data_IF_177106669398
#
_entry.id   IF_177106669398
#
_cell.length_a   1.000
_cell.length_b   1.000
_cell.length_c   1.000
_cell.angle_alpha   90.00
_cell.angle_beta   90.00
_cell.angle_gamma   90.00
#
_symmetry.space_group_name_H-M   'P 1'
#
loop_
_entity.id
_entity.type
_entity.pdbx_description
1 polymer ?
#
# COMPACT_ATOMS: atom_id res chain seq x y z
N UNK A 1 -15.42 -10.24 -18.49
CA UNK A 1 -15.80 -9.04 -17.97
C UNK A 1 -14.82 -8.13 -18.94
N UNK A 2 -15.45 -7.41 -19.16
CA UNK A 2 -14.42 -6.19 -20.02
C UNK A 2 -13.88 -4.97 -19.20
N UNK A 3 -12.96 -5.18 -18.98
CA UNK A 3 -11.74 -4.04 -18.50
C UNK A 3 -11.43 -2.64 -19.30
N UNK A 4 -11.43 -1.62 -18.73
CA UNK A 4 -10.64 -0.60 -19.26
C UNK A 4 -9.83 0.21 -18.64
N UNK A 5 -8.98 0.88 -19.15
CA UNK A 5 -7.83 1.62 -18.86
C UNK A 5 -7.86 2.66 -18.57
N UNK A 6 -7.62 3.37 -17.71
CA UNK A 6 -8.36 4.99 -17.28
C UNK A 6 -7.09 5.77 -17.01
N UNK A 7 -6.48 6.43 -17.24
CA UNK A 7 -5.43 7.57 -17.00
C UNK A 7 -5.77 9.02 -16.13
N UNK A 8 -5.54 8.90 -15.03
CA UNK A 8 -5.83 10.24 -13.85
C UNK A 8 -4.45 11.11 -14.08
N UNK A 9 -4.84 12.38 -14.72
CA UNK A 9 -3.38 13.66 -14.47
C UNK A 9 -4.28 15.09 -13.80
N UNK A 10 -3.35 15.68 -13.48
CA UNK A 10 -3.74 17.01 -12.55
C UNK A 10 -3.34 17.69 -13.28
N UNK A 11 -4.68 18.99 -13.55
CA UNK A 11 -4.26 19.79 -14.40
C UNK A 11 -5.29 21.12 -13.71
N UNK A 12 -3.86 22.02 -13.63
CA UNK A 12 -5.01 23.33 -12.42
C UNK A 12 -5.77 22.71 -11.22
N UNK A 13 -6.73 22.74 -11.49
CA UNK A 13 -7.90 22.46 -10.49
C UNK A 13 -8.73 21.44 -10.53
N UNK A 14 -8.40 20.50 -11.28
CA UNK A 14 -9.23 19.21 -12.34
C UNK A 14 -8.49 18.27 -12.72
N UNK A 15 -8.80 16.94 -12.35
CA UNK A 15 -8.39 15.63 -12.52
C UNK A 15 -9.13 15.43 -13.79
N UNK A 16 -8.18 15.19 -14.96
CA UNK A 16 -8.02 14.88 -16.29
C UNK A 16 -8.66 13.32 -16.41
N UNK A 17 -9.55 12.92 -16.68
CA UNK A 17 -9.62 11.25 -16.76
C UNK A 17 -9.66 10.80 -18.09
N UNK A 18 -9.07 10.05 -18.86
CA UNK A 18 -8.67 9.59 -19.94
C UNK A 18 -8.92 7.77 -20.32
N UNK A 19 -9.75 7.86 -21.32
CA UNK A 19 -10.53 6.15 -21.61
C UNK A 19 -9.34 6.16 -23.22
N UNK A 20 -8.85 5.88 -23.09
CA UNK A 20 -8.48 5.69 -24.77
C UNK A 20 -8.75 4.40 -25.36
N UNK A 21 -9.63 3.36 -24.93
CA UNK A 21 -10.04 2.11 -25.42
C UNK A 21 -11.10 3.01 -26.29
N UNK A 22 -11.71 4.29 -25.65
CA UNK A 22 -13.25 4.58 -26.31
C UNK A 22 -12.97 6.16 -26.84
N UNK A 23 -11.89 6.42 -26.62
CA UNK A 23 -11.00 7.86 -27.21
C UNK A 23 -11.77 9.09 -26.04
N UNK A 24 -12.30 8.49 -25.11
CA UNK A 24 -12.85 9.04 -23.74
C UNK A 24 -12.13 10.10 -23.20
N UNK A 25 -12.46 10.98 -22.82
CA UNK A 25 -12.02 12.33 -22.17
C UNK A 25 -13.48 13.32 -21.25
N UNK A 26 -12.52 12.87 -19.74
CA UNK A 26 -13.65 13.92 -19.00
C UNK A 26 -12.86 14.02 -18.11
N UNK A 27 -13.72 14.81 -17.08
CA UNK A 27 -13.01 15.74 -15.91
C UNK A 27 -13.97 15.79 -14.30
N UNK A 28 -12.89 15.86 -13.42
CA UNK A 28 -13.35 15.52 -11.69
C UNK A 28 -12.76 16.41 -11.00
N UNK A 29 -13.13 16.87 -9.81
CA UNK A 29 -12.67 17.48 -8.97
C UNK A 29 -11.76 16.92 -8.13
N UNK A 30 -11.94 15.77 -8.23
CA UNK A 30 -11.46 14.67 -6.81
C UNK A 30 -11.48 13.72 -7.77
N UNK A 31 -10.04 12.38 -7.13
CA UNK A 31 -9.94 10.94 -7.48
C UNK A 31 -10.94 10.37 -7.26
N UNK A 32 -11.71 10.64 -6.37
CA UNK A 32 -13.12 9.42 -6.09
C UNK A 32 -14.02 9.69 -7.39
N UNK A 33 -14.14 11.08 -7.65
CA UNK A 33 -15.20 11.90 -8.58
C UNK A 33 -14.57 11.03 -9.86
N UNK A 34 -13.29 11.19 -9.89
CA UNK A 34 -12.27 11.17 -11.29
C UNK A 34 -13.30 9.15 -11.62
N UNK A 35 -13.24 8.31 -10.54
CA UNK A 35 -13.88 6.84 -11.01
C UNK A 35 -15.23 6.50 -10.99
N UNK A 36 -15.85 7.84 -10.12
CA UNK A 36 -17.53 8.00 -10.86
C UNK A 36 -17.72 8.33 -12.60
N UNK A 37 -16.79 9.12 -12.45
CA UNK A 37 -16.98 10.12 -14.00
C UNK A 37 -16.07 8.85 -15.21
N UNK A 38 -15.50 8.41 -15.01
CA UNK A 38 -15.19 7.23 -15.87
C UNK A 38 -16.30 6.18 -16.05
N UNK A 39 -16.82 5.54 -15.06
CA UNK A 39 -17.84 4.95 -15.42
C UNK A 39 -18.89 5.21 -15.55
N UNK A 40 -19.11 6.34 -15.58
CA UNK A 40 -20.68 6.95 -15.93
C UNK A 40 -20.17 7.31 -17.94
N UNK A 41 -18.95 7.86 -17.75
CA UNK A 41 -18.47 7.84 -19.06
C UNK A 41 -18.78 6.73 -20.28
N UNK A 42 -18.18 5.67 -19.49
CA UNK A 42 -18.28 4.80 -20.74
C UNK A 42 -19.19 4.23 -20.75
N UNK A 43 -20.42 3.69 -19.53
CA UNK A 43 -21.69 3.02 -19.25
C UNK A 43 -22.54 4.27 -20.58
N UNK A 44 -22.31 5.12 -20.61
CA UNK A 44 -23.39 5.97 -21.21
C UNK A 44 -22.75 6.17 -22.69
N UNK A 45 -21.38 6.08 -23.07
CA UNK A 45 -20.93 6.16 -24.23
C UNK A 45 -21.16 4.96 -25.34
N UNK A 46 -21.08 3.63 -24.59
CA UNK A 46 -21.64 2.48 -24.70
C UNK A 46 -23.05 1.89 -25.16
N UNK A 47 -23.88 2.45 -24.21
CA UNK A 47 -25.07 2.17 -23.78
C UNK A 47 -25.35 0.96 -23.11
N UNK A 48 -24.08 0.37 -22.40
CA UNK A 48 -24.28 -0.47 -21.41
C UNK A 48 -24.63 -0.11 -19.98
N UNK A 49 -25.06 -1.50 -18.78
CA UNK A 49 -24.95 -0.83 -17.32
C UNK A 49 -23.60 -0.48 -17.16
N UNK A 50 -23.58 0.51 -15.78
CA UNK A 50 -22.74 0.64 -15.17
C UNK A 50 -21.61 0.18 -14.28
N UNK A 51 -22.06 -1.07 -14.15
CA UNK A 51 -21.52 -2.65 -13.59
C UNK A 51 -21.54 -3.79 -14.15
N UNK A 52 -21.20 -3.15 -15.40
CA UNK A 52 -21.08 -4.95 -16.71
C UNK A 52 -19.89 -4.80 -16.65
N UNK A 53 -18.99 -3.62 -16.23
CA UNK A 53 -17.60 -3.57 -17.06
C UNK A 53 -16.44 -3.19 -15.44
N UNK A 54 -14.93 -3.47 -15.62
CA UNK A 54 -14.11 -3.19 -14.60
C UNK A 54 -13.15 -1.85 -15.08
N UNK A 55 -12.95 -1.23 -14.37
CA UNK A 55 -12.02 0.25 -14.81
C UNK A 55 -10.71 -0.35 -13.88
N UNK A 56 -9.39 -0.30 -14.58
CA UNK A 56 -8.15 -0.07 -14.09
C UNK A 56 -7.49 0.91 -13.98
N UNK A 57 -7.84 1.98 -12.95
CA UNK A 57 -7.07 3.90 -12.90
C UNK A 57 -5.69 3.86 -12.86
N UNK A 58 -5.26 4.11 -13.40
CA UNK A 58 -2.97 4.77 -13.13
C UNK A 58 -3.03 6.19 -13.06
N UNK A 59 -2.30 6.94 -12.32
CA UNK A 59 -2.11 8.12 -12.15
C UNK A 59 -0.32 8.00 -12.56
N UNK A 60 -0.14 8.18 -13.98
CA UNK A 60 1.44 8.48 -13.93
C UNK A 60 2.13 9.85 -13.77
N UNK A 61 1.36 10.70 -13.76
CA UNK A 61 1.51 12.30 -13.54
C UNK A 61 0.51 12.86 -12.85
N UNK A 62 1.19 13.54 -11.46
CA UNK A 62 0.30 14.62 -10.77
C UNK A 62 1.30 15.81 -10.85
N UNK A 63 0.40 16.40 -11.48
CA UNK A 63 1.06 18.14 -11.29
C UNK A 63 2.55 17.98 -12.48
N UNK A 64 3.77 18.32 -11.22
CA UNK A 64 4.73 18.30 -11.69
C UNK A 64 5.63 16.84 -11.08
N UNK A 65 5.17 16.19 -10.47
CA UNK A 65 5.70 14.83 -10.26
C UNK A 65 5.33 13.80 -11.37
N UNK A 66 6.22 13.06 -11.57
CA UNK A 66 6.17 11.81 -12.69
C UNK A 66 6.23 10.49 -12.01
N UNK A 67 5.98 9.65 -12.65
CA UNK A 67 6.22 8.06 -12.39
C UNK A 67 5.47 7.84 -11.31
N UNK A 68 4.14 8.60 -10.66
CA UNK A 68 3.86 8.03 -9.48
C UNK A 68 3.04 6.67 -9.26
N UNK A 69 2.72 5.85 -9.76
CA UNK A 69 2.39 4.51 -9.75
C UNK A 69 3.98 3.88 -10.15
N UNK A 70 5.24 4.03 -10.07
CA UNK A 70 5.86 3.20 -10.30
C UNK A 70 6.31 3.71 -8.44
N UNK A 71 6.94 5.13 -8.26
CA UNK A 71 7.13 4.87 -6.91
C UNK A 71 6.30 4.45 -5.81
N UNK A 72 4.88 4.37 -5.69
CA UNK A 72 3.69 3.70 -5.20
C UNK A 72 4.03 2.32 -5.22
N UNK A 73 4.30 1.84 -6.02
CA UNK A 73 5.04 0.07 -5.97
C UNK A 73 6.33 0.03 -5.35
N UNK A 74 6.70 1.07 -5.55
CA UNK A 74 8.74 0.83 -4.93
C UNK A 74 8.41 0.76 -3.30
N UNK A 75 7.86 2.09 -2.53
CA UNK A 75 7.17 2.16 -1.72
C UNK A 75 6.68 0.78 -0.99
N UNK A 76 5.55 -0.03 -1.55
CA UNK A 76 5.18 -1.17 -1.10
C UNK A 76 6.12 -2.24 -0.61
N UNK A 77 6.61 -2.66 -2.04
CA UNK A 77 7.54 -3.38 -2.08
C UNK A 77 8.66 -3.18 -0.80
N UNK A 78 9.60 -2.00 -0.60
CA UNK A 78 10.13 -1.80 0.34
C UNK A 78 9.26 -1.71 1.81
N UNK A 79 8.48 -1.82 2.04
CA UNK A 79 7.04 -1.78 3.18
C UNK A 79 6.82 -3.42 3.52
N UNK A 80 7.16 -3.96 2.31
CA UNK A 80 6.37 -5.85 2.68
C UNK A 80 8.13 -6.37 2.84
N UNK A 81 9.01 -5.53 2.97
CA UNK A 81 10.35 -6.17 3.04
C UNK A 81 10.65 -5.58 4.33
N UNK A 82 10.63 -4.46 5.13
CA UNK A 82 10.58 -4.33 6.01
C UNK A 82 9.78 -5.00 7.12
N UNK A 83 8.84 -5.26 6.94
CA UNK A 83 8.23 -6.06 7.99
C UNK A 83 8.69 -7.22 7.94
N UNK A 84 8.79 -8.13 6.92
CA UNK A 84 9.63 -9.42 6.57
C UNK A 84 11.07 -9.53 8.00
N UNK A 85 11.96 -8.31 7.34
CA UNK A 85 13.19 -8.02 8.35
C UNK A 85 12.35 -8.05 9.99
N UNK A 86 11.91 -6.71 10.43
CA UNK A 86 11.12 -6.73 11.59
C UNK A 86 10.52 -8.28 11.92
N UNK A 87 10.02 -9.16 11.15
CA UNK A 87 9.23 -10.21 12.10
C UNK A 87 10.54 -11.23 12.19
N UNK A 88 11.21 -11.20 11.61
CA UNK A 88 12.73 -11.96 11.52
C UNK A 88 13.51 -11.83 13.00
N UNK A 89 13.77 -10.14 13.02
CA UNK A 89 14.16 -9.82 13.99
C UNK A 89 13.80 -10.18 15.46
N UNK A 90 12.23 -9.80 15.54
CA UNK A 90 11.31 -10.21 16.64
C UNK A 90 11.15 -11.94 17.01
N UNK A 91 11.28 -12.85 16.10
CA UNK A 91 12.11 -14.40 16.14
C UNK A 91 13.25 -14.15 16.58
N UNK A 92 14.19 -13.50 16.32
CA UNK A 92 15.34 -14.09 16.65
C UNK A 92 15.45 -13.39 17.97
N UNK A 93 14.91 -12.44 18.20
CA UNK A 93 15.23 -11.81 19.74
C UNK A 93 14.50 -12.75 20.84
N UNK A 94 13.02 -13.15 19.91
CA UNK A 94 12.65 -14.38 21.32
C UNK A 94 13.14 -15.38 21.36
N UNK A 95 13.81 -16.08 20.56
CA UNK A 95 14.52 -17.44 20.79
C UNK A 95 15.56 -17.48 21.07
N UNK A 96 16.54 -15.23 21.42
CA UNK A 96 17.32 -15.85 22.07
C UNK A 96 17.01 -15.74 23.64
N UNK A 97 15.94 -14.88 24.27
CA UNK A 97 15.62 -14.65 24.86
C UNK A 97 14.98 -16.00 25.44
N UNK A 98 14.07 -17.18 25.33
CA UNK A 98 14.40 -17.94 25.26
C UNK A 98 15.27 -19.15 25.77
N UNK A 99 16.48 -19.02 24.85
CA UNK A 99 17.66 -19.72 25.20
C UNK A 99 18.68 -19.60 26.29
N UNK A 100 18.40 -17.67 26.59
CA UNK A 100 19.03 -17.66 28.22
C UNK A 100 17.81 -17.69 29.12
N UNK A 101 16.47 -17.61 29.14
CA UNK A 101 16.15 -17.88 30.12
C UNK A 101 16.25 -19.34 30.59
N UNK A 102 16.28 -20.58 29.60
CA UNK A 102 16.56 -21.94 29.64
C UNK A 102 17.89 -22.30 30.47
N UNK A 103 18.73 -21.39 30.33
CA UNK A 103 19.90 -21.31 31.03
C UNK A 103 20.10 -20.76 32.28
N UNK A 104 18.41 -20.75 32.86
CA UNK A 104 18.41 -20.28 34.27
C UNK A 104 19.05 -17.93 34.24
N UNK A 105 19.04 -17.76 33.38
CA UNK A 105 19.70 -16.29 33.23
C UNK A 105 18.76 -15.40 33.25
N UNK A 106 18.66 -14.61 34.65
CA UNK A 106 17.14 -13.86 35.02
C UNK A 106 16.89 -12.71 33.76
N UNK A 107 15.44 -12.53 34.64
CA UNK A 107 14.74 -11.61 32.98
C UNK A 107 15.30 -10.17 33.08
N UNK A 108 16.20 -9.63 34.78
CA UNK A 108 16.98 -8.23 34.46
C UNK A 108 18.22 -8.89 33.74
N UNK A 109 19.01 -9.90 34.09
CA UNK A 109 20.56 -9.58 32.96
C UNK A 109 19.91 -9.83 31.80
N UNK A 110 18.75 -10.69 31.47
CA UNK A 110 18.53 -10.91 29.82
C UNK A 110 18.23 -9.57 29.30
N UNK A 111 17.32 -9.07 30.02
CA UNK A 111 16.75 -7.49 29.58
C UNK A 111 18.42 -6.57 29.26
N UNK A 112 18.92 -6.60 30.30
CA UNK A 112 20.83 -6.05 29.88
C UNK A 112 21.35 -6.27 28.70
N UNK A 113 21.33 -7.33 28.72
CA UNK A 113 22.07 -8.28 27.55
C UNK A 113 21.35 -8.01 25.99
N UNK A 114 20.13 -8.03 26.09
CA UNK A 114 19.15 -7.79 24.96
C UNK A 114 18.84 -6.02 24.61
N UNK A 115 19.69 -5.28 25.31
CA UNK A 115 19.57 -3.80 25.57
C UNK A 115 17.64 -3.55 25.70
N UNK A 116 17.15 -4.17 26.44
CA UNK A 116 15.70 -3.69 26.13
C UNK A 116 15.25 -4.36 28.01
N UNK A 117 13.99 -3.37 28.28
CA UNK A 117 13.39 -3.44 29.40
C UNK A 117 13.01 -4.52 30.38
N UNK A 118 13.27 -4.77 31.25
CA UNK A 118 13.09 -5.84 32.04
C UNK A 118 11.68 -6.56 31.36
N UNK A 119 10.49 -5.46 31.74
CA UNK A 119 9.39 -6.12 31.56
C UNK A 119 9.28 -6.35 29.72
N UNK A 120 10.03 -5.84 28.90
CA UNK A 120 10.29 -6.76 27.38
C UNK A 120 10.93 -8.06 27.53
N UNK A 121 12.34 -7.66 28.30
CA UNK A 121 12.57 -9.50 28.46
C UNK A 121 11.55 -10.30 29.24
N UNK A 122 10.88 -10.04 30.27
CA UNK A 122 9.69 -11.00 30.24
C UNK A 122 8.54 -11.56 29.16
N UNK A 123 8.33 -9.99 28.57
CA UNK A 123 7.45 -10.11 27.52
C UNK A 123 8.27 -11.42 25.95
N UNK A 124 9.35 -11.17 25.78
CA UNK A 124 9.32 -11.76 25.11
C UNK A 124 10.35 -13.02 25.29
N UNK A 125 10.35 -13.71 26.77
CA UNK A 125 10.15 -15.34 27.33
C UNK A 125 9.49 -15.67 27.27
N UNK A 126 7.99 -15.28 27.37
CA UNK A 126 6.57 -15.70 27.60
C UNK A 126 5.61 -15.11 26.32
N UNK A 127 6.66 -15.10 25.23
CA UNK A 127 5.48 -14.47 24.16
C UNK A 127 5.13 -15.88 23.04
#
# INVERSE_FOLDING_TARGET
>A
MTQYEVTISREGKWWMVAIPEIDGLTQARSIKEAHEMAREYIAVTLDVPIDSFEIHVTAERIGTIEHVTQVLEDIKIERAEAERLEREANERARNLAKDLAAQEVTLRDIGELMEVSHQRAHQLVNA
#
